data_IF_973085284381
#
_entry.id   IF_973085284381
#
_cell.length_a   1.000
_cell.length_b   1.000
_cell.length_c   1.000
_cell.angle_alpha   90.00
_cell.angle_beta   90.00
_cell.angle_gamma   90.00
#
_symmetry.space_group_name_H-M   'P 1'
#
loop_
_entity.id
_entity.type
_entity.pdbx_description
1 polymer ?
#
# COMPACT_ATOMS: atom_id res chain seq x y z
N UNK A 1 -10.95 16.81 -2.29
CA UNK A 1 -9.60 17.39 -2.99
C UNK A 1 -8.84 16.55 -2.69
N UNK A 2 -8.01 15.39 -3.30
CA UNK A 2 -7.26 13.93 -3.47
C UNK A 2 -6.39 14.26 -2.50
N UNK A 3 -6.17 13.60 -1.34
CA UNK A 3 -4.98 13.28 -0.61
C UNK A 3 -4.22 13.52 -1.65
N UNK A 4 -2.55 15.51 -1.48
CA UNK A 4 -1.64 14.42 -2.34
C UNK A 4 -0.95 13.65 -1.55
N UNK A 5 -0.64 13.61 -0.27
CA UNK A 5 0.32 12.16 0.14
C UNK A 5 -0.34 11.03 0.00
N UNK A 6 -1.62 10.58 -0.67
CA UNK A 6 -2.22 9.48 -1.29
C UNK A 6 -1.72 9.25 -2.77
N UNK A 7 -1.72 10.54 -3.20
CA UNK A 7 -1.22 10.53 -4.69
C UNK A 7 0.03 10.14 -4.77
N UNK A 8 1.13 10.69 -3.67
CA UNK A 8 2.38 10.19 -3.77
C UNK A 8 2.58 8.74 -3.37
N UNK A 9 1.62 7.85 -2.25
CA UNK A 9 2.13 6.75 -1.96
C UNK A 9 1.82 5.66 -3.47
N UNK A 10 0.42 6.29 -4.10
CA UNK A 10 0.11 5.82 -5.26
C UNK A 10 1.06 5.63 -6.59
N UNK A 11 2.33 6.60 -6.38
CA UNK A 11 3.40 7.07 -7.39
C UNK A 11 4.50 6.12 -6.91
N UNK A 12 4.50 5.58 -6.38
CA UNK A 12 6.10 4.68 -5.05
C UNK A 12 5.78 3.03 -5.61
N UNK A 13 7.20 3.29 -6.58
CA UNK A 13 7.40 1.80 -7.18
C UNK A 13 7.00 0.97 -5.77
N UNK A 14 8.23 0.93 -4.66
CA UNK A 14 7.72 -0.27 -3.79
C UNK A 14 6.01 -0.34 -3.60
N UNK A 15 5.18 0.71 -3.39
CA UNK A 15 3.86 0.74 -3.09
C UNK A 15 2.98 -0.71 -3.83
N UNK A 16 3.59 0.44 -5.50
CA UNK A 16 3.11 -0.92 -6.53
C UNK A 16 3.27 -2.04 -6.65
N UNK A 17 4.61 -2.56 -6.11
CA UNK A 17 5.35 -3.99 -6.39
C UNK A 17 4.33 -4.60 -4.96
N UNK A 18 4.31 -4.14 -3.85
CA UNK A 18 3.59 -4.24 -2.40
C UNK A 18 2.03 -4.61 -2.92
N UNK A 19 1.95 -3.82 -3.63
CA UNK A 19 0.06 -4.35 -4.40
C UNK A 19 -0.35 -5.57 -5.53
N UNK A 20 0.93 -5.52 -6.10
CA UNK A 20 1.15 -6.73 -7.04
C UNK A 20 1.23 -8.18 -6.30
N UNK A 21 2.45 -8.19 -5.50
CA UNK A 21 2.60 -9.38 -4.69
C UNK A 21 1.16 -9.57 -3.85
N UNK A 22 0.75 -8.24 -2.83
CA UNK A 22 -0.74 -8.94 -2.53
C UNK A 22 -1.24 -9.69 -2.98
N UNK A 23 -1.34 -9.67 -4.36
CA UNK A 23 -2.66 -10.12 -5.53
C UNK A 23 -2.01 -11.92 -5.90
N UNK A 24 -0.55 -11.63 -6.31
CA UNK A 24 0.35 -12.72 -6.54
C UNK A 24 0.58 -13.77 -5.70
N UNK A 25 1.55 -13.07 -4.61
CA UNK A 25 1.71 -14.02 -3.25
C UNK A 25 1.83 -12.91 -2.15
N UNK A 26 0.98 -13.17 -1.01
CA UNK A 26 0.05 -12.89 -0.09
C UNK A 26 1.35 -13.02 1.02
N UNK A 27 2.02 -14.39 0.77
CA UNK A 27 3.08 -14.70 1.77
C UNK A 27 4.68 -13.48 1.75
N UNK A 28 4.88 -13.27 0.24
CA UNK A 28 5.91 -12.23 0.31
C UNK A 28 5.39 -10.77 0.46
N UNK A 29 4.23 -10.64 0.49
CA UNK A 29 3.72 -9.07 0.68
C UNK A 29 3.72 -9.41 2.31
N UNK A 30 3.79 -10.16 3.14
CA UNK A 30 3.50 -9.65 4.68
C UNK A 30 5.40 -9.63 4.92
N UNK A 31 6.41 -9.57 4.21
CA UNK A 31 7.44 -9.44 4.94
C UNK A 31 7.41 -7.50 4.50
N UNK A 32 6.98 -6.83 3.28
CA UNK A 32 6.37 -5.60 3.50
C UNK A 32 6.07 -5.18 3.86
N UNK A 33 4.60 -5.40 4.62
CA UNK A 33 3.79 -5.29 5.61
C UNK A 33 4.39 -5.40 6.99
N UNK A 34 5.57 -6.11 7.50
CA UNK A 34 6.15 -5.76 8.65
C UNK A 34 7.28 -4.32 8.29
N UNK A 35 7.80 -3.65 7.19
CA UNK A 35 8.02 -2.35 7.32
C UNK A 35 7.05 -1.22 8.03
N UNK A 36 7.11 -0.73 8.94
CA UNK A 36 6.19 0.07 9.22
C UNK A 36 6.28 1.37 8.38
N UNK A 37 7.27 1.84 7.56
CA UNK A 37 6.78 3.30 6.40
C UNK A 37 5.60 2.58 5.70
N UNK A 38 5.80 1.13 5.09
CA UNK A 38 4.76 0.72 4.23
C UNK A 38 3.20 0.44 4.45
N UNK A 39 3.43 0.21 6.39
CA UNK A 39 2.16 -0.12 6.79
C UNK A 39 1.51 1.48 6.62
N UNK A 40 2.36 1.97 7.49
CA UNK A 40 1.64 3.56 7.21
C UNK A 40 0.89 3.90 6.11
N UNK A 41 1.74 3.75 4.52
CA UNK A 41 1.44 4.33 3.55
C UNK A 41 0.11 3.25 3.08
N UNK A 42 0.05 2.12 3.37
CA UNK A 42 -1.01 1.52 3.12
C UNK A 42 -2.43 1.86 4.34
N UNK A 43 -2.33 2.24 5.68
CA UNK A 43 -3.22 2.73 5.94
C UNK A 43 -3.70 3.93 5.61
N UNK A 44 -2.99 4.87 5.10
CA UNK A 44 -3.65 6.19 3.99
C UNK A 44 -4.37 5.67 3.34
N UNK A 45 -4.09 4.79 2.27
CA UNK A 45 -4.42 4.45 1.21
C UNK A 45 -6.00 3.61 1.73
N UNK A 46 -5.70 2.98 2.62
CA UNK A 46 -7.12 2.68 2.99
C UNK A 46 -8.15 3.35 3.89
N UNK A 47 -7.61 4.61 4.52
CA UNK A 47 -8.34 5.37 5.08
C UNK A 47 -8.97 6.31 4.19
N UNK A 48 -8.10 6.50 3.01
CA UNK A 48 -8.62 7.12 1.80
C UNK A 48 -9.18 6.46 0.91
N UNK A 49 -10.12 5.25 1.47
CA UNK A 49 -11.05 4.24 0.54
C UNK A 49 -10.78 4.03 -0.92
N UNK A 50 -9.22 3.74 -1.37
CA UNK A 50 -8.55 3.29 -2.59
C UNK A 50 -8.13 1.98 -2.55
N UNK A 51 -7.98 1.55 -0.96
CA UNK A 51 -7.71 0.33 -1.34
C UNK A 51 -8.69 -0.75 0.42
N UNK A 52 -9.28 -1.34 -0.43
CA UNK A 52 -9.94 -2.61 -0.16
C UNK A 52 -9.14 -3.82 0.61
N UNK A 53 -8.69 -4.00 2.14
CA UNK A 53 -8.33 -5.53 2.33
C UNK A 53 -9.04 -6.00 2.48
N UNK A 54 -9.74 -6.95 1.95
CA UNK A 54 -10.97 -8.29 2.46
C UNK A 54 -10.77 -9.23 2.73
#
# INVERSE_FOLDING_TARGET
MSDPEVQGILRDPVMQNVLRELQENPRSSQQHLRQPEIMAKINKLVAAGIIQMK
#
